data_IF_714322375514
#
_entry.id   IF_714322375514
#
_cell.length_a   1.000
_cell.length_b   1.000
_cell.length_c   1.000
_cell.angle_alpha   90.00
_cell.angle_beta   90.00
_cell.angle_gamma   90.00
#
_symmetry.space_group_name_H-M   'P 1'
#
loop_
_entity.id
_entity.type
_entity.pdbx_description
1 polymer ?
#
# COMPACT_ATOMS: atom_id res chain seq x y z
N UNK A 1 4.32 11.06 -79.12
CA UNK A 1 3.54 10.23 -79.62
C UNK A 1 2.62 9.19 -78.89
N UNK A 2 1.65 9.71 -79.14
CA UNK A 2 0.31 9.40 -79.14
C UNK A 2 -0.36 8.42 -78.97
N UNK A 3 -1.53 8.19 -78.36
CA UNK A 3 -2.92 8.52 -78.20
C UNK A 3 -3.50 7.79 -77.56
N UNK A 4 -4.35 8.26 -76.75
CA UNK A 4 -5.88 8.79 -77.02
C UNK A 4 -7.03 7.68 -76.59
N UNK A 5 -7.65 7.84 -75.83
CA UNK A 5 -9.27 7.84 -75.67
C UNK A 5 -10.15 6.61 -75.54
N UNK A 6 -10.47 6.22 -74.35
CA UNK A 6 -12.04 6.30 -74.35
C UNK A 6 -12.99 6.11 -73.18
N UNK A 7 -13.68 6.62 -72.62
CA UNK A 7 -15.01 6.66 -71.87
C UNK A 7 -16.13 5.79 -72.66
N UNK A 8 -17.14 5.67 -72.57
CA UNK A 8 -18.07 5.21 -71.35
C UNK A 8 -18.90 4.14 -70.91
N UNK A 9 -19.79 3.87 -70.60
CA UNK A 9 -20.88 3.56 -70.14
C UNK A 9 -21.30 3.26 -68.66
N UNK A 10 -22.01 3.89 -68.00
CA UNK A 10 -23.23 3.76 -66.89
C UNK A 10 -24.02 2.80 -66.94
N UNK A 11 -24.12 1.83 -66.21
CA UNK A 11 -25.36 0.97 -65.57
C UNK A 11 -25.30 0.94 -64.05
N UNK A 12 -26.60 1.82 -63.72
CA UNK A 12 -27.33 1.33 -62.38
C UNK A 12 -27.98 0.19 -61.52
N UNK A 13 -27.44 -0.59 -60.56
CA UNK A 13 -28.71 -1.25 -59.97
C UNK A 13 -28.33 -1.11 -58.30
N UNK A 14 -29.14 -0.64 -57.84
CA UNK A 14 -29.59 -0.62 -56.43
C UNK A 14 -29.36 -1.53 -55.54
N UNK A 15 -29.30 -1.37 -54.42
CA UNK A 15 -29.73 -1.68 -53.16
C UNK A 15 -29.55 -3.00 -52.59
N UNK A 16 -28.80 -2.93 -51.73
CA UNK A 16 -29.49 -3.96 -50.58
C UNK A 16 -28.49 -3.33 -48.76
N UNK A 17 -29.10 -2.52 -48.80
CA UNK A 17 -28.75 -2.12 -47.51
C UNK A 17 -28.47 -3.32 -46.04
N UNK A 18 -27.32 -4.13 -46.03
CA UNK A 18 -27.13 -4.20 -44.74
C UNK A 18 -26.71 -3.41 -43.39
N UNK A 19 -27.85 -3.68 -42.46
CA UNK A 19 -27.74 -2.97 -40.99
C UNK A 19 -26.24 -3.89 -40.55
N UNK A 20 -24.90 -3.82 -40.28
CA UNK A 20 -24.26 -4.90 -39.70
C UNK A 20 -24.46 -3.61 -38.26
N UNK A 21 -24.96 -4.85 -37.23
CA UNK A 21 -25.12 -3.61 -35.98
C UNK A 21 -24.27 -4.87 -35.65
N UNK A 22 -22.38 -3.40 -35.38
CA UNK A 22 -21.67 -3.32 -34.44
C UNK A 22 -21.66 -3.79 -33.28
N UNK A 23 -21.81 -5.01 -32.84
CA UNK A 23 -22.17 -4.94 -31.21
C UNK A 23 -20.68 -4.78 -30.57
N UNK A 24 -20.35 -3.43 -29.97
CA UNK A 24 -19.77 -2.98 -29.51
C UNK A 24 -19.28 -3.81 -27.78
N UNK A 25 -18.32 -4.78 -27.57
CA UNK A 25 -18.34 -5.10 -26.60
C UNK A 25 -17.15 -4.09 -26.30
N UNK A 26 -17.71 -3.13 -25.37
CA UNK A 26 -16.72 -2.66 -24.71
C UNK A 26 -16.39 -3.74 -23.04
N UNK A 27 -15.03 -3.92 -23.64
CA UNK A 27 -14.33 -4.69 -23.04
C UNK A 27 -13.60 -3.83 -21.83
N UNK A 28 -14.21 -3.83 -20.37
CA UNK A 28 -14.02 -2.90 -19.41
C UNK A 28 -12.49 -3.49 -19.13
N UNK A 29 -11.56 -3.05 -19.53
CA UNK A 29 -9.92 -3.42 -19.18
C UNK A 29 -10.09 -2.27 -18.45
N UNK A 30 -10.66 -1.32 -17.06
CA UNK A 30 -10.36 -0.83 -16.10
C UNK A 30 -9.58 -1.72 -15.54
N UNK A 31 -8.30 -1.88 -15.83
CA UNK A 31 -7.43 -1.97 -14.72
C UNK A 31 -6.72 -0.59 -14.43
N UNK A 32 -7.67 0.24 -14.41
CA UNK A 32 -7.21 1.67 -13.12
C UNK A 32 -6.17 0.47 -12.33
N UNK A 33 -5.10 0.61 -12.49
CA UNK A 33 -4.00 0.62 -11.14
C UNK A 33 -4.55 1.86 -10.35
N UNK A 34 -5.33 1.21 -9.30
CA UNK A 34 -5.64 2.04 -7.85
C UNK A 34 -4.33 2.91 -7.74
N UNK A 35 -4.12 3.66 -7.53
CA UNK A 35 -2.72 4.45 -6.78
C UNK A 35 -3.31 3.68 -5.07
N UNK A 36 -2.31 3.20 -4.59
CA UNK A 36 -2.23 2.53 -3.06
C UNK A 36 -2.97 4.24 -2.51
N UNK A 37 -4.09 3.53 -1.72
CA UNK A 37 -4.90 4.82 -1.60
C UNK A 37 -4.03 5.62 -0.77
N UNK A 38 -3.60 6.27 -1.00
CA UNK A 38 -3.19 7.53 0.05
C UNK A 38 -4.76 8.30 1.23
N UNK A 39 -5.55 7.78 0.79
CA UNK A 39 -6.87 7.94 1.25
C UNK A 39 -7.32 7.21 2.80
N UNK A 40 -6.95 5.87 2.75
CA UNK A 40 -6.68 5.25 3.73
C UNK A 40 -6.12 5.51 4.91
N UNK A 41 -4.83 6.20 4.66
CA UNK A 41 -4.05 6.35 5.62
C UNK A 41 -4.66 7.83 6.46
N UNK A 42 -5.13 8.52 5.83
CA UNK A 42 -5.59 9.72 6.93
C UNK A 42 -7.41 9.46 7.98
N UNK A 43 -7.52 8.06 7.40
CA UNK A 43 -8.77 7.40 8.58
C UNK A 43 -8.69 7.26 9.79
N UNK A 44 -6.78 7.10 10.25
CA UNK A 44 -6.78 6.63 11.71
C UNK A 44 -6.08 7.79 12.78
N UNK A 45 -6.82 7.98 13.74
CA UNK A 45 -6.01 8.92 14.71
C UNK A 45 -6.02 8.16 15.73
N UNK A 46 -4.69 8.07 16.47
CA UNK A 46 -4.59 7.45 17.52
C UNK A 46 -5.68 7.99 18.55
N UNK A 47 -6.14 7.32 19.54
CA UNK A 47 -6.97 7.19 20.56
C UNK A 47 -5.93 7.76 21.91
N UNK A 48 -6.02 8.53 22.70
CA UNK A 48 -5.60 8.64 23.75
C UNK A 48 -6.21 7.77 25.05
N UNK A 49 -7.53 7.15 24.22
CA UNK A 49 -7.73 6.36 25.96
C UNK A 49 -7.72 5.10 25.60
N UNK A 50 -6.61 4.84 24.32
CA UNK A 50 -6.49 3.30 23.92
C UNK A 50 -5.73 2.15 24.38
N UNK A 51 -6.44 1.12 25.15
CA UNK A 51 -5.57 -0.07 26.06
C UNK A 51 -4.30 -0.09 24.97
N UNK A 52 -3.15 0.03 24.57
CA UNK A 52 -2.28 -0.40 23.60
C UNK A 52 -1.93 -2.54 24.17
N UNK A 53 -1.96 -2.61 25.46
CA UNK A 53 -1.56 -4.02 25.35
C UNK A 53 -2.92 -5.30 24.96
N UNK A 54 -3.75 -4.55 25.23
CA UNK A 54 -4.81 -5.37 24.55
C UNK A 54 -4.75 -5.88 22.64
N UNK A 55 -4.18 -4.84 22.05
CA UNK A 55 -4.10 -5.27 20.21
C UNK A 55 -2.57 -5.74 20.35
N UNK A 56 -2.16 -6.25 20.72
CA UNK A 56 -0.60 -7.11 20.57
C UNK A 56 -0.17 -7.53 19.17
N UNK A 57 0.48 -7.05 18.50
CA UNK A 57 1.13 -7.43 17.48
C UNK A 57 2.38 -7.75 16.93
N UNK A 58 2.68 -8.97 15.88
CA UNK A 58 4.00 -9.35 15.83
C UNK A 58 4.34 -9.13 14.25
N UNK A 59 5.57 -8.30 14.38
CA UNK A 59 6.11 -8.23 12.59
C UNK A 59 6.78 -9.56 12.54
N UNK A 60 5.82 -10.41 11.33
CA UNK A 60 6.14 -11.75 10.80
C UNK A 60 7.25 -11.88 9.87
N UNK A 61 7.05 -10.26 9.00
CA UNK A 61 8.27 -10.29 7.66
C UNK A 61 8.31 -8.62 7.25
N UNK A 62 9.72 -8.38 6.73
CA UNK A 62 9.68 -7.14 6.25
C UNK A 62 10.76 -7.63 5.17
N UNK A 63 10.27 -7.79 3.73
CA UNK A 63 10.35 -8.26 2.82
C UNK A 63 10.72 -7.05 1.42
N UNK A 64 11.77 -7.51 0.48
CA UNK A 64 11.86 -5.93 -0.90
C UNK A 64 12.84 -5.66 -0.54
N UNK A 65 13.42 -5.07 0.44
CA UNK A 65 14.68 -4.53 0.66
C UNK A 65 16.17 -5.51 0.74
N UNK A 66 17.51 -5.19 0.30
CA UNK A 66 18.35 -6.12 0.89
C UNK A 66 18.56 -6.53 2.04
N UNK A 67 19.31 -7.37 2.01
CA UNK A 67 18.83 -8.69 3.79
C UNK A 67 19.40 -7.62 5.05
N UNK A 68 20.37 -6.45 4.67
CA UNK A 68 21.30 -5.75 5.84
C UNK A 68 20.60 -4.48 5.93
N UNK A 69 19.89 -4.23 4.69
CA UNK A 69 18.54 -2.76 4.63
C UNK A 69 17.18 -3.22 5.59
N UNK A 70 17.05 -4.60 5.99
CA UNK A 70 15.84 -5.13 6.14
C UNK A 70 16.57 -5.39 7.40
N UNK A 71 17.42 -5.71 7.98
CA UNK A 71 17.94 -6.01 9.47
C UNK A 71 17.72 -4.59 10.21
N UNK A 72 18.65 -3.51 9.72
CA UNK A 72 18.36 -2.29 10.21
C UNK A 72 17.38 -1.74 10.32
N UNK A 73 16.68 -1.19 9.54
CA UNK A 73 14.96 -0.95 9.34
C UNK A 73 14.13 -1.65 10.21
N UNK A 74 14.55 -2.76 10.84
CA UNK A 74 13.56 -3.92 11.80
C UNK A 74 14.13 -3.03 13.36
N UNK A 75 15.35 -3.21 13.10
CA UNK A 75 15.47 -2.33 14.49
C UNK A 75 15.53 -1.12 14.94
N UNK A 76 15.42 0.23 13.76
CA UNK A 76 14.53 0.98 14.06
C UNK A 76 12.80 0.91 14.45
N UNK A 77 12.33 -0.12 13.45
CA UNK A 77 10.90 -0.30 13.65
C UNK A 77 11.05 -0.97 15.08
N UNK A 78 11.57 -1.82 15.49
CA UNK A 78 11.38 -2.62 17.01
C UNK A 78 11.44 -1.25 17.93
N UNK A 79 12.00 0.25 18.03
CA UNK A 79 12.64 1.07 18.77
C UNK A 79 11.08 2.13 18.62
N UNK A 80 11.06 2.65 17.17
CA UNK A 80 10.00 3.17 17.34
C UNK A 80 8.85 2.52 18.30
N UNK A 81 8.37 1.07 17.63
CA UNK A 81 7.30 0.35 18.46
C UNK A 81 7.05 0.48 20.10
N UNK A 82 8.28 0.58 20.27
CA UNK A 82 8.70 0.56 21.58
C UNK A 82 8.15 2.17 21.86
N UNK A 83 8.45 3.12 21.40
CA UNK A 83 8.49 4.65 21.53
C UNK A 83 6.95 4.78 21.57
N UNK A 84 5.88 4.69 20.61
CA UNK A 84 4.53 4.40 20.85
C UNK A 84 3.65 3.42 21.48
N UNK A 85 4.69 2.54 22.47
CA UNK A 85 3.84 1.58 23.52
C UNK A 85 2.87 0.76 22.36
N UNK A 86 3.04 0.53 21.31
CA UNK A 86 2.91 -0.74 20.81
C UNK A 86 3.02 -2.13 21.18
N UNK A 87 2.61 -2.77 21.58
CA UNK A 87 2.18 -4.14 22.70
C UNK A 87 3.15 -5.25 21.52
N UNK A 88 4.72 -5.82 21.35
CA UNK A 88 5.01 -6.42 20.62
C UNK A 88 5.05 -7.59 20.96
N UNK A 89 4.59 -8.55 20.36
CA UNK A 89 4.62 -10.08 21.12
C UNK A 89 4.83 -11.35 20.44
N UNK A 90 5.40 -12.58 20.27
CA UNK A 90 6.17 -13.83 19.87
C UNK A 90 4.49 -13.72 18.57
N UNK A 91 4.34 -14.12 17.39
CA UNK A 91 3.48 -14.16 16.52
C UNK A 91 2.22 -15.54 17.05
N UNK A 92 2.82 -16.41 18.06
CA UNK A 92 1.16 -17.29 18.33
C UNK A 92 0.95 -16.90 19.77
N UNK A 93 1.20 -15.60 20.05
CA UNK A 93 0.42 -14.57 21.28
C UNK A 93 -0.10 -13.40 20.70
N UNK A 94 0.01 -13.26 18.96
CA UNK A 94 0.03 -11.78 18.84
C UNK A 94 -1.76 -11.55 18.46
N UNK A 95 -2.48 -10.87 18.56
CA UNK A 95 -3.79 -10.71 17.74
C UNK A 95 -3.50 -10.14 16.66
N UNK A 96 -2.61 -9.31 16.34
CA UNK A 96 -2.11 -8.95 15.02
C UNK A 96 -1.06 -9.62 14.32
N UNK A 97 -1.11 -9.76 13.19
CA UNK A 97 0.65 -9.78 12.28
C UNK A 97 0.95 -8.99 11.26
N UNK A 98 1.66 -8.18 11.09
CA UNK A 98 2.00 -7.67 10.45
C UNK A 98 3.26 -8.35 9.11
N UNK A 99 2.92 -7.74 8.04
CA UNK A 99 3.41 -8.05 6.94
C UNK A 99 4.20 -6.90 6.16
N UNK A 100 5.21 -6.32 6.21
CA UNK A 100 6.14 -5.58 5.21
C UNK A 100 6.87 -5.19 4.30
N UNK A 101 6.46 -4.52 3.42
CA UNK A 101 7.22 -4.43 1.98
C UNK A 101 7.66 -3.09 2.07
N UNK A 102 9.51 -3.51 1.42
CA UNK A 102 9.69 -1.87 1.23
C UNK A 102 10.38 -2.32 -0.09
N UNK A 103 10.04 -0.67 -1.13
CA UNK A 103 10.71 -0.42 -1.84
C UNK A 103 11.13 0.52 -2.11
N UNK A 104 12.66 0.89 -2.98
CA UNK A 104 13.06 1.88 -3.01
C UNK A 104 13.44 2.01 -4.57
N UNK A 105 12.91 3.18 -5.07
CA UNK A 105 13.61 3.93 -6.66
C UNK A 105 14.31 5.10 -6.75
N UNK A 106 14.36 5.54 -7.59
CA UNK A 106 14.99 6.46 -7.98
C UNK A 106 14.33 7.69 -8.40
N UNK A 107 14.17 8.89 -7.66
CA UNK A 107 13.24 10.13 -8.09
C UNK A 107 14.36 11.39 -8.67
N UNK A 108 13.74 12.14 -8.78
CA UNK A 108 14.61 13.64 -9.31
C UNK A 108 15.04 14.19 -7.78
N UNK A 109 16.55 14.32 -7.44
CA UNK A 109 17.28 14.90 -6.80
C UNK A 109 17.54 13.69 -5.50
N UNK A 110 17.33 12.52 -5.78
CA UNK A 110 17.30 11.16 -4.94
C UNK A 110 16.64 10.02 -4.83
N UNK A 111 15.87 9.40 -3.65
CA UNK A 111 15.26 7.95 -3.69
C UNK A 111 14.21 8.35 -3.08
N UNK A 112 13.21 7.24 -3.43
CA UNK A 112 11.97 6.77 -2.76
C UNK A 112 12.20 5.96 -2.07
N UNK A 113 11.77 5.77 -0.66
CA UNK A 113 11.02 4.39 -0.04
C UNK A 113 9.81 4.49 -0.16
N UNK A 114 9.05 3.60 -0.66
CA UNK A 114 7.86 3.13 -0.54
C UNK A 114 7.72 1.91 0.63
N UNK A 115 6.74 1.94 1.45
CA UNK A 115 6.61 0.92 2.65
C UNK A 115 4.68 0.31 2.25
N UNK A 116 5.04 -0.81 2.37
CA UNK A 116 3.61 -1.28 2.41
C UNK A 116 3.26 -2.35 3.78
N UNK A 117 2.27 -1.95 4.55
CA UNK A 117 2.33 -3.14 5.61
C UNK A 117 0.56 -3.67 5.60
N UNK A 118 0.92 -4.90 5.02
CA UNK A 118 -0.61 -5.62 5.13
C UNK A 118 -0.55 -5.79 7.03
N UNK A 119 -1.82 -5.70 7.29
CA UNK A 119 -1.76 -5.85 8.96
C UNK A 119 -2.90 -7.19 8.80
N UNK A 120 -3.05 -8.43 9.57
CA UNK A 120 -3.82 -9.78 9.67
C UNK A 120 -4.40 -10.19 10.82
N UNK A 121 -5.65 -10.59 11.31
CA UNK A 121 -5.57 -11.28 12.35
C UNK A 121 -5.04 -12.46 12.47
N UNK A 122 -4.95 -13.24 14.35
CA UNK A 122 -4.13 -14.84 14.03
C UNK A 122 -4.91 -15.49 13.19
N UNK A 123 -6.14 -15.79 12.78
CA UNK A 123 -6.55 -16.49 11.68
C UNK A 123 -6.80 -16.24 10.61
N UNK A 124 -5.83 -15.68 9.57
CA UNK A 124 -4.96 -14.75 8.35
C UNK A 124 -5.57 -14.13 7.69
N UNK A 125 -7.17 -13.45 8.81
CA UNK A 125 -7.80 -12.61 7.18
C UNK A 125 -6.91 -11.29 7.35
N UNK A 126 -6.85 -10.56 6.05
CA UNK A 126 -6.11 -9.48 6.32
C UNK A 126 -7.16 -7.94 6.53
N UNK A 127 -7.04 -7.30 7.41
CA UNK A 127 -7.98 -6.24 8.34
C UNK A 127 -7.37 -5.33 7.82
N UNK A 128 -6.28 -4.84 7.41
CA UNK A 128 -6.18 -3.33 6.62
C UNK A 128 -4.64 -3.18 5.70
N UNK A 129 -4.46 -2.35 4.90
CA UNK A 129 -3.13 -2.45 4.35
C UNK A 129 -2.97 -0.32 4.69
N UNK A 130 -1.49 -0.52 5.24
CA UNK A 130 -0.80 0.86 5.06
C UNK A 130 -0.08 0.95 4.26
N UNK A 131 0.43 2.31 3.75
CA UNK A 131 0.92 2.46 3.16
C UNK A 131 1.65 4.26 3.39
N UNK A 132 3.03 3.95 3.18
CA UNK A 132 3.57 5.34 3.02
C UNK A 132 4.97 5.12 2.01
N UNK A 133 5.33 6.62 1.71
CA UNK A 133 6.51 6.70 0.97
C UNK A 133 7.20 7.87 1.54
N UNK A 134 8.49 7.61 1.76
CA UNK A 134 9.25 8.92 2.00
C UNK A 134 10.70 9.13 1.08
N UNK A 135 10.45 10.68 0.65
CA UNK A 135 12.06 10.87 -0.02
C UNK A 135 13.09 11.40 0.14
N UNK A 136 13.91 10.52 0.44
CA UNK A 136 15.52 10.80 0.37
C UNK A 136 16.30 11.55 -0.30
N UNK A 137 16.90 13.00 -0.25
CA UNK A 137 17.49 13.58 -1.11
C UNK A 137 19.26 12.85 -1.24
N UNK A 138 19.53 12.56 -2.52
CA UNK A 138 20.82 11.95 -2.67
C UNK A 138 20.91 12.03 -4.60
N UNK A 139 22.25 11.42 -4.28
CA UNK A 139 22.73 11.55 -6.26
C UNK A 139 23.51 10.57 -6.31
N UNK A 140 23.15 9.31 -7.04
CA UNK A 140 23.48 8.37 -7.43
C UNK A 140 22.48 7.21 -8.09
N UNK A 141 23.10 6.16 -8.72
CA UNK A 141 22.25 5.16 -9.66
C UNK A 141 22.07 4.04 -8.84
N UNK A 142 22.14 3.79 -7.47
CA UNK A 142 21.54 2.76 -6.49
C UNK A 142 20.53 3.47 -5.69
N UNK A 143 19.77 3.14 -5.63
CA UNK A 143 18.11 3.69 -4.65
C UNK A 143 18.47 3.47 -3.06
N UNK A 144 19.05 2.25 -3.20
CA UNK A 144 19.20 1.84 -1.86
C UNK A 144 20.48 2.56 -0.84
N UNK A 145 21.40 2.61 -1.88
CA UNK A 145 22.70 2.99 -1.59
C UNK A 145 22.31 4.55 -0.80
N UNK A 146 21.66 5.68 -0.98
CA UNK A 146 21.04 6.40 -0.57
C UNK A 146 20.39 6.88 0.20
N UNK A 147 19.60 5.23 1.04
CA UNK A 147 19.43 5.26 2.36
C UNK A 147 20.21 4.67 3.56
N UNK A 148 20.20 5.91 4.47
CA UNK A 148 20.94 5.91 5.59
C UNK A 148 20.24 4.84 6.84
N UNK A 149 21.17 5.52 7.81
CA UNK A 149 19.84 4.78 9.14
C UNK A 149 18.90 5.69 9.66
N UNK A 150 19.40 7.13 9.25
CA UNK A 150 18.70 8.61 9.74
C UNK A 150 17.43 8.44 8.51
N UNK A 151 17.39 7.80 7.39
CA UNK A 151 16.22 7.79 6.87
C UNK A 151 15.18 6.36 6.85
N UNK A 152 15.89 5.41 7.22
CA UNK A 152 15.14 3.97 7.99
C UNK A 152 14.79 4.54 9.45
N UNK A 153 15.38 5.36 10.39
CA UNK A 153 14.39 5.92 11.50
C UNK A 153 13.38 6.43 11.25
N UNK A 154 13.35 7.26 9.87
CA UNK A 154 12.57 8.40 9.68
C UNK A 154 11.04 7.69 9.24
N UNK A 155 11.37 6.49 8.27
CA UNK A 155 10.64 5.61 7.65
C UNK A 155 10.19 4.77 8.73
N UNK A 156 10.70 4.27 9.92
CA UNK A 156 10.46 3.55 11.22
C UNK A 156 9.51 4.10 11.96
N UNK A 157 9.80 5.50 12.46
CA UNK A 157 8.46 6.12 13.16
C UNK A 157 7.20 6.39 12.53
N UNK A 158 7.28 6.87 10.95
CA UNK A 158 6.13 6.99 10.67
C UNK A 158 5.43 5.25 10.40
N UNK A 159 6.20 4.62 10.18
CA UNK A 159 5.29 3.06 9.94
C UNK A 159 4.89 2.50 11.15
N UNK A 160 5.45 3.05 12.85
CA UNK A 160 4.97 2.75 14.19
C UNK A 160 3.84 3.99 14.39
N UNK A 161 3.89 5.16 13.48
CA UNK A 161 2.78 6.28 13.82
C UNK A 161 1.30 5.73 13.38
N UNK A 162 1.65 5.27 12.22
CA UNK A 162 0.27 4.69 11.06
C UNK A 162 0.00 3.21 11.97
N UNK A 163 0.46 2.30 12.41
CA UNK A 163 0.50 1.00 12.99
C UNK A 163 -0.61 1.35 13.93
N UNK A 164 0.29 2.06 15.10
CA UNK A 164 -0.38 2.66 16.73
C UNK A 164 -1.79 3.26 16.33
N UNK A 165 -2.05 4.42 15.52
CA UNK A 165 -3.12 5.14 15.17
C UNK A 165 -4.77 3.94 14.72
N UNK A 166 -3.89 2.75 13.67
CA UNK A 166 -4.67 2.06 13.49
C UNK A 166 -4.93 0.84 14.71
N UNK A 167 -4.03 0.77 15.38
CA UNK A 167 -4.24 -0.59 16.53
C UNK A 167 -5.12 0.03 17.74
N UNK A 168 -4.76 1.21 17.74
CA UNK A 168 -5.69 2.07 19.00
C UNK A 168 -7.05 2.10 18.61
N UNK A 169 -7.70 1.82 17.62
CA UNK A 169 -8.77 2.08 16.73
C UNK A 169 -9.28 0.47 16.56
N UNK A 170 -9.00 -0.53 17.06
CA UNK A 170 -9.43 -1.56 17.22
C UNK A 170 -10.07 -2.50 18.20
N UNK A 171 -10.74 -3.31 18.14
CA UNK A 171 -11.79 -3.48 19.17
C UNK A 171 -11.26 -4.41 20.42
N UNK A 172 -9.67 -4.44 20.54
CA UNK A 172 -8.54 -4.97 21.06
C UNK A 172 -8.38 -3.70 22.02
N UNK A 173 -8.11 -3.39 21.76
CA UNK A 173 -7.65 -1.50 22.24
C UNK A 173 -8.66 -0.68 22.96
N UNK A 174 -10.24 -1.04 22.81
CA UNK A 174 -11.11 -0.79 23.50
C UNK A 174 -10.82 -0.06 25.04
N UNK A 175 -11.18 0.27 25.89
CA UNK A 175 -10.88 0.80 26.95
C UNK A 175 -11.68 -0.21 28.17
N UNK A 176 -11.28 -0.62 29.05
CA UNK A 176 -12.16 -1.49 30.23
C UNK A 176 -13.28 -0.75 30.20
N UNK A 177 -13.49 0.35 30.65
CA UNK A 177 -14.83 1.11 30.76
C UNK A 177 -15.80 1.03 29.82
N UNK A 178 -15.64 0.21 28.53
CA UNK A 178 -16.48 0.35 27.36
C UNK A 178 -16.93 -1.20 27.43
N UNK A 179 -16.53 -2.09 28.03
CA UNK A 179 -16.79 -3.09 28.20
C UNK A 179 -18.00 -3.88 29.12
N UNK A 180 -17.87 -2.45 30.11
CA UNK A 180 -18.79 -3.19 31.60
C UNK A 180 -20.22 -2.25 30.94
N UNK A 181 -20.09 -1.68 29.53
CA UNK A 181 -21.35 -0.97 29.31
C UNK A 181 -22.43 -1.85 28.55
N UNK A 182 -21.75 -2.95 27.82
CA UNK A 182 -22.67 -4.24 27.23
C UNK A 182 -22.76 -4.95 28.23
N UNK A 183 -22.70 -5.08 29.47
CA UNK A 183 -23.16 -6.40 30.26
C UNK A 183 -24.48 -6.01 31.39
N UNK A 184 -25.31 -5.08 31.10
CA UNK A 184 -26.28 -4.71 31.65
C UNK A 184 -27.96 -4.44 30.27
#
# INVERSE_FOLDING_TARGET
>A
MSSTIKDPVRALAAGLSLLFASAMLSGCNDVAANPPNADAQAQFVMRDDANMSGATVAIASVDGAPTDVSARFRQSLDEAAAARRIAVAAPAKARYLVRGYLTASLIEGGAEVDIVWDVFTADKKRTQRLSDAIAVKGSGDDAWAMIDDSALNSVAAKCAEDLAAYLSNTPEAAPASAALSYAQ
#
